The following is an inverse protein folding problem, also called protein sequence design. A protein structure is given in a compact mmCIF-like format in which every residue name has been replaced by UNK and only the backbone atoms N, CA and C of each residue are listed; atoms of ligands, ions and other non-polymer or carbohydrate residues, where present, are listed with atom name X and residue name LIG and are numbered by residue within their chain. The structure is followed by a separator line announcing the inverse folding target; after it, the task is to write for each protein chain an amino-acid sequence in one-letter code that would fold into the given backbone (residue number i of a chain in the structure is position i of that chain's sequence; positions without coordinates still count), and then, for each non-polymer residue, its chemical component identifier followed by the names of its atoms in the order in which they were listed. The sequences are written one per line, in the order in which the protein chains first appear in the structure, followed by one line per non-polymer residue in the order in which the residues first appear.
data_IF_873376399969
#
_entry.id   IF_873376399969
#
_cell.length_a   1.000
_cell.length_b   1.000
_cell.length_c   1.000
_cell.angle_alpha   90.00
_cell.angle_beta   90.00
_cell.angle_gamma   90.00
#
_symmetry.space_group_name_H-M   'P 1'
#
loop_
_entity.id
_entity.type
_entity.pdbx_description
1 polymer ?
#
# COMPACT_ATOMS: atom_id res chain seq x y z
N UNK A 1 -39.16 2.31 38.09
CA UNK A 1 -38.40 1.29 36.76
C UNK A 1 -36.80 2.19 37.31
N UNK A 2 -36.04 1.23 37.48
CA UNK A 2 -34.41 2.12 37.94
C UNK A 2 -34.11 2.15 36.30
N UNK A 3 -33.92 3.20 36.60
CA UNK A 3 -32.73 3.66 35.04
C UNK A 3 -31.38 2.61 35.55
N UNK A 4 -31.49 1.67 34.91
CA UNK A 4 -30.54 1.04 34.42
C UNK A 4 -29.59 1.83 33.66
N UNK A 5 -28.71 2.51 34.48
CA UNK A 5 -27.24 3.02 34.08
C UNK A 5 -26.84 2.41 32.90
N UNK A 6 -26.84 2.37 31.97
CA UNK A 6 -26.59 1.53 30.46
C UNK A 6 -24.77 1.82 30.83
N UNK A 7 -24.08 0.40 31.03
CA UNK A 7 -23.02 0.63 30.98
C UNK A 7 -22.48 1.62 29.57
N UNK A 8 -20.55 2.18 29.82
CA UNK A 8 -20.16 2.89 28.63
C UNK A 8 -19.30 1.89 27.75
N UNK A 9 -20.26 2.00 26.93
CA UNK A 9 -18.98 1.65 25.34
C UNK A 9 -17.91 2.95 24.64
N UNK A 10 -16.68 2.55 24.91
CA UNK A 10 -15.80 2.98 23.81
C UNK A 10 -14.87 1.66 23.31
N UNK A 11 -14.27 2.61 21.76
CA UNK A 11 -13.46 1.67 21.22
C UNK A 11 -11.90 1.93 21.57
N UNK A 12 -11.37 0.98 20.79
CA UNK A 12 -10.08 1.07 21.38
C UNK A 12 -9.45 2.01 21.15
N UNK A 13 -9.85 3.09 20.23
CA UNK A 13 -9.65 4.44 20.05
C UNK A 13 -9.78 5.64 20.64
N UNK A 14 -11.07 4.76 21.80
CA UNK A 14 -11.08 5.84 23.01
C UNK A 14 -12.28 6.37 22.46
N UNK A 15 -13.14 6.08 21.46
CA UNK A 15 -14.23 6.85 20.85
C UNK A 15 -15.44 6.38 21.77
N UNK A 16 -16.20 6.82 22.63
CA UNK A 16 -17.30 6.49 22.88
C UNK A 16 -18.74 6.40 22.08
N UNK A 17 -19.18 4.71 22.20
CA UNK A 17 -20.08 4.95 21.12
C UNK A 17 -21.65 5.14 21.95
N UNK A 18 -22.33 5.89 21.84
CA UNK A 18 -23.60 6.02 22.05
C UNK A 18 -24.37 4.93 22.00
N UNK A 19 -25.73 4.50 22.95
CA UNK A 19 -26.44 3.31 22.35
C UNK A 19 -27.54 3.56 20.84
N UNK A 20 -27.71 4.58 20.64
CA UNK A 20 -28.95 4.90 19.47
C UNK A 20 -28.25 6.34 18.91
N UNK A 21 -27.49 6.25 17.69
CA UNK A 21 -27.41 7.39 16.86
C UNK A 21 -28.65 7.84 16.22
N UNK A 22 -29.02 9.34 16.01
CA UNK A 22 -30.15 9.59 15.77
C UNK A 22 -29.97 10.56 14.97
N UNK A 23 -30.58 11.46 14.00
CA UNK A 23 -30.25 12.39 13.20
C UNK A 23 -30.07 13.94 13.75
N UNK A 24 -28.60 13.83 13.94
CA UNK A 24 -27.75 15.51 14.60
C UNK A 24 -28.26 16.65 13.63
N UNK A 25 -28.80 16.63 12.51
CA UNK A 25 -29.18 17.77 11.54
C UNK A 25 -27.67 18.06 10.63
N UNK A 26 -26.76 17.05 10.79
CA UNK A 26 -25.46 17.39 10.12
C UNK A 26 -25.80 17.64 8.17
N UNK A 27 -25.19 18.32 7.94
CA UNK A 27 -24.78 18.14 6.58
C UNK A 27 -24.54 16.91 5.84
N UNK A 28 -25.27 16.69 4.61
CA UNK A 28 -25.10 15.82 3.58
C UNK A 28 -23.96 15.85 3.25
N UNK A 29 -22.97 14.55 2.98
CA UNK A 29 -21.88 14.44 2.40
C UNK A 29 -22.01 14.37 1.10
N UNK A 30 -20.86 15.04 0.29
CA UNK A 30 -21.35 15.13 -1.17
C UNK A 30 -21.07 13.76 -1.84
N UNK A 31 -21.54 13.53 -2.85
CA UNK A 31 -21.82 12.10 -4.06
C UNK A 31 -20.23 11.51 -4.29
N UNK A 32 -20.03 10.22 -4.60
CA UNK A 32 -18.57 9.89 -4.38
C UNK A 32 -18.63 9.91 -5.63
N UNK A 33 -17.22 10.60 -6.19
CA UNK A 33 -16.62 10.85 -7.05
C UNK A 33 -16.19 12.36 -6.73
N UNK A 34 -17.08 12.89 -5.93
CA UNK A 34 -16.42 14.64 -5.70
C UNK A 34 -15.81 14.86 -4.56
N UNK A 35 -15.05 16.01 -4.66
CA UNK A 35 -14.77 16.04 -3.12
C UNK A 35 -15.80 16.38 -2.40
N UNK A 36 -14.90 16.00 -0.77
CA UNK A 36 -13.33 15.99 -0.56
C UNK A 36 -13.60 13.94 -0.23
N UNK A 37 -14.50 13.49 -1.45
CA UNK A 37 -14.02 11.74 -1.50
C UNK A 37 -14.56 11.16 -0.56
N UNK A 38 -15.59 11.58 0.73
CA UNK A 38 -16.07 10.68 1.93
C UNK A 38 -16.61 9.80 1.57
N UNK A 39 -17.30 9.81 0.39
CA UNK A 39 -18.46 8.45 0.08
C UNK A 39 -17.82 7.59 -1.21
N UNK A 40 -16.70 7.79 -1.45
CA UNK A 40 -15.33 6.97 -2.56
C UNK A 40 -14.91 8.06 -3.61
N UNK A 41 -14.12 7.61 -4.33
CA UNK A 41 -13.29 8.32 -5.07
C UNK A 41 -13.83 7.98 -6.98
N UNK A 42 -14.99 7.45 -6.78
CA UNK A 42 -15.64 7.61 -8.17
C UNK A 42 -16.50 6.91 -8.26
N UNK A 43 -17.30 7.66 -8.65
CA UNK A 43 -19.04 8.17 -8.94
C UNK A 43 -19.91 6.82 -8.71
N UNK A 44 -19.36 6.11 -9.68
CA UNK A 44 -20.37 4.18 -9.71
C UNK A 44 -19.38 3.38 -8.68
N UNK A 45 -18.44 3.43 -7.99
CA UNK A 45 -17.68 2.73 -7.46
C UNK A 45 -17.80 1.58 -7.76
N UNK A 46 -18.36 0.61 -6.82
CA UNK A 46 -18.02 -0.58 -7.01
C UNK A 46 -19.43 -1.46 -8.08
N UNK A 47 -20.48 -0.55 -8.54
CA UNK A 47 -21.37 -0.60 -9.41
C UNK A 47 -21.29 -0.81 -10.93
N UNK A 48 -20.10 -0.15 -11.04
CA UNK A 48 -19.04 -0.03 -12.25
C UNK A 48 -18.22 -0.99 -12.28
N UNK A 49 -16.95 -1.23 -11.55
CA UNK A 49 -16.09 -1.93 -11.35
C UNK A 49 -15.67 -2.42 -9.99
N UNK A 50 -15.72 -3.56 -9.30
CA UNK A 50 -15.60 -4.18 -8.13
C UNK A 50 -14.00 -3.60 -7.97
N UNK A 51 -13.21 -3.88 -6.96
CA UNK A 51 -12.05 -4.03 -6.69
C UNK A 51 -11.46 -5.24 -7.25
N UNK A 52 -10.36 -4.67 -7.13
CA UNK A 52 -9.27 -6.27 -7.66
C UNK A 52 -9.00 -7.03 -6.53
N UNK A 53 -9.68 -8.35 -6.92
CA UNK A 53 -8.80 -9.30 -5.75
C UNK A 53 -7.10 -9.34 -5.89
N UNK A 54 -6.49 -9.31 -5.07
CA UNK A 54 -5.05 -9.21 -5.10
C UNK A 54 -4.86 -10.26 -4.00
N UNK A 55 -4.41 -11.24 -4.02
CA UNK A 55 -3.53 -12.15 -3.42
C UNK A 55 -2.14 -12.15 -2.84
N UNK A 56 -1.88 -11.80 -1.78
CA UNK A 56 -0.68 -11.76 -1.05
C UNK A 56 0.12 -13.02 -1.18
N UNK A 57 1.13 -13.30 -2.37
CA UNK A 57 2.10 -14.41 -2.50
C UNK A 57 3.14 -14.70 -3.14
N UNK A 58 4.22 -15.84 -2.56
CA UNK A 58 5.19 -15.69 -2.24
C UNK A 58 5.58 -16.76 -1.55
N UNK A 59 6.71 -17.48 -1.89
CA UNK A 59 7.13 -18.70 -0.78
C UNK A 59 8.25 -19.12 -1.44
N UNK A 60 9.46 -19.73 -0.78
CA UNK A 60 10.19 -20.54 -1.52
C UNK A 60 11.28 -19.88 -2.85
N UNK A 61 11.70 -20.54 -4.07
CA UNK A 61 12.07 -20.21 -4.87
C UNK A 61 11.54 -19.25 -5.42
N UNK A 62 11.69 -18.53 -6.61
CA UNK A 62 11.60 -17.85 -7.82
C UNK A 62 10.58 -19.18 -8.92
N UNK A 63 10.98 -19.84 -8.76
CA UNK A 63 9.98 -20.96 -9.97
C UNK A 63 9.03 -21.37 -9.26
N UNK A 64 9.12 -21.80 -7.92
CA UNK A 64 7.73 -22.06 -7.16
C UNK A 64 6.85 -20.97 -7.02
N UNK A 65 7.46 -19.77 -6.58
CA UNK A 65 6.04 -18.64 -6.64
C UNK A 65 5.78 -18.56 -8.13
N UNK A 66 6.76 -18.45 -9.48
CA UNK A 66 6.22 -18.66 -10.74
C UNK A 66 4.99 -19.25 -10.74
N UNK A 67 5.20 -20.64 -10.10
CA UNK A 67 3.61 -21.57 -10.83
C UNK A 67 3.00 -21.52 -9.97
N UNK A 68 2.84 -20.74 -8.38
CA UNK A 68 1.76 -20.35 -7.93
C UNK A 68 1.14 -19.12 -8.29
N UNK A 69 1.74 -18.48 -9.33
CA UNK A 69 1.61 -16.94 -9.97
C UNK A 69 0.74 -17.81 -10.96
N UNK A 70 0.74 -18.08 -11.91
CA UNK A 70 0.72 -19.03 -13.19
C UNK A 70 -1.20 -19.70 -12.91
N UNK A 71 -0.88 -20.56 -11.09
CA UNK A 71 -1.79 -20.99 -11.05
C UNK A 71 -3.23 -19.76 -10.35
N UNK A 72 -2.79 -18.74 -10.01
CA UNK A 72 -3.79 -17.79 -9.38
C UNK A 72 -4.00 -16.75 -10.50
N UNK A 73 -3.52 -16.91 -11.62
CA UNK A 73 -4.27 -15.98 -12.89
C UNK A 73 -5.06 -17.24 -13.64
N UNK A 74 -4.73 -18.30 -13.94
CA UNK A 74 -5.68 -19.41 -14.03
C UNK A 74 -7.09 -19.35 -13.91
N UNK A 75 -6.68 -19.20 -12.28
CA UNK A 75 -8.76 -19.05 -11.40
C UNK A 75 -8.76 -17.90 -11.55
N UNK A 76 -8.58 -17.03 -12.32
CA UNK A 76 -8.94 -15.50 -12.76
C UNK A 76 -8.53 -13.93 -11.67
N UNK A 77 -7.47 -14.44 -11.19
CA UNK A 77 -6.74 -13.63 -10.84
C UNK A 77 -6.28 -12.28 -11.37
N UNK A 78 -6.69 -11.03 -11.43
CA UNK A 78 -6.39 -10.49 -12.54
C UNK A 78 -4.76 -9.80 -12.33
N UNK A 79 -4.65 -9.49 -11.15
CA UNK A 79 -2.93 -9.01 -10.61
C UNK A 79 -2.03 -9.58 -9.43
N UNK A 80 -0.93 -9.60 -10.19
CA UNK A 80 0.15 -10.36 -8.72
C UNK A 80 0.49 -9.29 -7.73
N UNK A 81 0.86 -10.16 -6.91
CA UNK A 81 0.98 -9.55 -5.44
C UNK A 81 2.42 -10.23 -4.64
N UNK A 82 3.47 -9.78 -4.46
CA UNK A 82 5.09 -10.09 -4.49
C UNK A 82 5.22 -10.40 -2.96
N UNK A 83 5.66 -11.19 -2.52
CA UNK A 83 6.03 -10.73 -1.20
C UNK A 83 7.72 -11.79 -1.32
N UNK A 84 8.29 -10.58 -0.68
CA UNK A 84 10.16 -10.95 -0.53
C UNK A 84 10.26 -11.52 0.55
N UNK A 85 11.21 -12.59 0.30
CA UNK A 85 11.94 -13.00 1.74
C UNK A 85 12.87 -11.82 2.61
N UNK A 86 13.26 -12.15 4.00
CA UNK A 86 13.67 -11.22 4.64
C UNK A 86 14.89 -10.99 4.18
N UNK A 87 16.08 -11.95 3.51
CA UNK A 87 17.54 -10.94 2.87
C UNK A 87 17.06 -10.42 1.72
N UNK A 88 16.02 -10.41 0.72
CA UNK A 88 15.86 -9.74 -0.11
C UNK A 88 15.67 -8.48 -0.07
N UNK A 89 14.72 -8.38 1.10
CA UNK A 89 14.45 -7.40 1.77
C UNK A 89 15.20 -6.20 2.60
N UNK A 90 15.95 -6.65 3.48
CA UNK A 90 16.78 -6.36 3.91
C UNK A 90 18.27 -5.88 2.91
N UNK A 91 18.20 -6.03 1.50
CA UNK A 91 19.50 -6.07 0.46
C UNK A 91 20.44 -7.19 1.16
N UNK A 92 20.40 -8.08 1.35
CA UNK A 92 21.53 -9.28 1.25
C UNK A 92 21.28 -10.36 0.24
N UNK A 93 22.13 -11.12 -0.74
CA UNK A 93 22.13 -11.69 -1.23
C UNK A 93 21.87 -13.30 -0.83
N UNK A 94 21.73 -14.25 -1.01
CA UNK A 94 21.39 -15.71 -0.36
C UNK A 94 22.02 -16.27 0.29
N UNK A 95 23.62 -15.91 -0.31
CA UNK A 95 24.55 -16.44 0.14
C UNK A 95 25.40 -15.76 1.24
N UNK A 96 25.03 -14.45 1.75
CA UNK A 96 25.49 -13.98 2.88
C UNK A 96 25.28 -14.77 3.75
N UNK A 97 26.26 -14.64 4.75
CA UNK A 97 26.12 -15.44 5.91
C UNK A 97 25.18 -15.05 6.97
N UNK A 98 24.09 -13.95 7.34
CA UNK A 98 23.19 -13.67 8.14
C UNK A 98 22.36 -13.78 7.28
N UNK A 99 22.35 -14.30 6.00
CA UNK A 99 21.04 -14.17 5.57
C UNK A 99 20.35 -15.92 5.33
N UNK A 100 21.50 -16.52 5.50
CA UNK A 100 21.60 -18.44 5.08
C UNK A 100 20.15 -18.72 6.06
N UNK A 101 19.83 -19.01 7.55
CA UNK A 101 18.12 -19.25 7.57
C UNK A 101 17.37 -18.75 7.44
N UNK A 102 17.27 -17.46 6.23
CA UNK A 102 15.75 -16.87 6.26
C UNK A 102 15.92 -16.70 4.66
N UNK A 103 16.46 -17.21 3.80
CA UNK A 103 16.20 -17.61 2.72
C UNK A 103 15.08 -18.05 2.06
N UNK A 104 14.40 -18.15 1.03
CA UNK A 104 12.63 -18.32 0.92
C UNK A 104 11.84 -18.54 2.04
N UNK A 105 12.15 -18.36 3.23
CA UNK A 105 11.64 -18.99 4.42
C UNK A 105 9.86 -17.90 4.12
N UNK A 106 9.72 -16.41 4.11
CA UNK A 106 8.97 -15.23 4.89
C UNK A 106 8.37 -15.04 3.05
N UNK A 107 8.79 -15.57 1.76
CA UNK A 107 8.94 -14.88 0.66
C UNK A 107 9.81 -15.12 -0.47
N UNK A 108 9.68 -14.97 -1.57
CA UNK A 108 10.65 -15.57 -2.69
C UNK A 108 11.75 -14.57 -2.18
N UNK A 109 13.00 -15.10 -2.72
CA UNK A 109 14.51 -15.29 -2.87
C UNK A 109 14.35 -14.32 -4.08
N UNK A 110 14.73 -13.41 -4.13
CA UNK A 110 15.80 -12.59 -4.99
C UNK A 110 16.99 -11.96 -5.09
N UNK A 111 17.54 -12.57 -5.90
CA UNK A 111 19.64 -12.27 -5.44
C UNK A 111 20.14 -11.38 -6.98
N UNK A 112 19.11 -11.68 -8.05
CA UNK A 112 19.81 -11.69 -8.93
C UNK A 112 18.67 -11.59 -10.46
N UNK A 113 19.22 -10.89 -11.36
CA UNK A 113 18.05 -10.36 -12.25
C UNK A 113 17.50 -11.88 -13.03
N UNK A 114 18.46 -13.03 -12.76
CA UNK A 114 18.08 -14.59 -13.22
C UNK A 114 16.77 -14.78 -12.64
N UNK A 115 17.06 -14.57 -11.44
CA UNK A 115 15.71 -15.08 -10.29
C UNK A 115 14.34 -14.51 -10.93
N UNK A 116 14.58 -12.97 -10.70
CA UNK A 116 13.38 -12.24 -11.27
C UNK A 116 12.75 -12.61 -12.69
N UNK A 117 13.86 -13.07 -13.57
CA UNK A 117 13.43 -13.62 -14.94
C UNK A 117 12.23 -15.01 -14.82
N UNK A 118 13.22 -15.98 -13.45
CA UNK A 118 12.11 -17.22 -13.41
C UNK A 118 10.77 -16.60 -12.61
N UNK A 119 11.41 -15.74 -12.00
CA UNK A 119 9.95 -15.55 -10.97
C UNK A 119 7.98 -15.00 -11.90
N UNK A 120 9.42 -14.52 -13.32
CA UNK A 120 7.57 -14.05 -14.26
C UNK A 120 8.04 -15.07 -15.70
N UNK A 121 8.39 -16.24 -15.78
CA UNK A 121 8.87 -17.18 -16.62
C UNK A 121 7.00 -17.67 -17.31
N UNK A 122 7.13 -16.98 -18.47
CA UNK A 122 5.43 -17.08 -18.99
C UNK A 122 4.59 -16.80 -18.20
N UNK A 123 4.65 -15.59 -17.90
CA UNK A 123 4.11 -14.16 -17.40
C UNK A 123 4.79 -12.77 -18.25
N UNK A 124 3.34 -12.41 -19.17
CA UNK A 124 3.22 -11.28 -19.91
C UNK A 124 2.70 -10.38 -19.04
N UNK A 125 4.42 -9.31 -18.41
CA UNK A 125 3.99 -8.21 -17.75
C UNK A 125 3.47 -6.94 -18.20
N UNK A 126 3.24 -6.64 -19.54
CA UNK A 126 2.59 -5.61 -20.11
C UNK A 126 1.00 -5.96 -20.08
N UNK A 127 0.47 -7.34 -19.96
CA UNK A 127 -0.70 -7.78 -19.32
C UNK A 127 -1.48 -8.00 -18.18
N UNK A 128 -0.52 -7.93 -17.01
CA UNK A 128 -0.87 -8.47 -15.83
C UNK A 128 -0.37 -6.64 -14.80
N UNK A 129 -1.35 -6.85 -13.58
CA UNK A 129 -1.08 -6.03 -12.81
C UNK A 129 0.34 -6.22 -11.72
N UNK A 130 0.85 -5.90 -11.16
CA UNK A 130 1.82 -6.24 -10.13
C UNK A 130 2.35 -5.45 -9.16
N UNK A 131 1.89 -5.97 -7.89
CA UNK A 131 2.53 -5.47 -7.10
C UNK A 131 3.51 -5.71 -5.78
N UNK A 132 4.27 -5.27 -5.54
CA UNK A 132 5.91 -5.80 -4.70
C UNK A 132 5.89 -5.14 -3.68
N UNK A 133 5.64 -5.84 -2.55
CA UNK A 133 5.92 -5.13 -1.47
C UNK A 133 7.04 -5.19 -0.78
N UNK A 134 8.24 -4.08 -0.73
CA UNK A 134 9.21 -3.96 -1.06
C UNK A 134 9.42 -2.70 -0.51
N UNK A 135 10.25 -2.33 -0.22
CA UNK A 135 10.98 -0.97 0.83
C UNK A 135 12.18 -0.56 0.27
N UNK A 136 13.22 -1.09 1.49
CA UNK A 136 14.82 -0.20 1.14
C UNK A 136 15.08 -0.75 -0.04
N UNK A 137 15.03 -1.66 -0.68
CA UNK A 137 15.41 -1.77 -2.02
C UNK A 137 14.83 -1.62 -3.41
N UNK A 138 13.65 -1.17 -2.86
CA UNK A 138 11.96 -1.10 -3.93
C UNK A 138 12.59 -0.81 -5.25
N UNK A 139 13.84 0.03 -5.13
CA UNK A 139 14.07 1.03 -6.70
C UNK A 139 15.00 0.05 -7.19
N UNK A 140 15.67 -0.74 -6.61
CA UNK A 140 16.14 -1.98 -7.13
C UNK A 140 15.60 -3.03 -7.83
N UNK A 141 14.22 -3.58 -6.91
CA UNK A 141 13.44 -4.23 -7.42
C UNK A 141 12.47 -4.02 -8.95
N UNK A 142 12.41 -2.98 -8.97
CA UNK A 142 11.64 -2.22 -9.48
C UNK A 142 12.15 -2.21 -11.28
N UNK A 143 13.46 -1.93 -10.50
CA UNK A 143 14.21 -2.02 -12.12
C UNK A 143 14.67 -3.06 -12.79
N UNK A 144 14.82 -4.37 -12.01
CA UNK A 144 14.70 -5.67 -12.31
C UNK A 144 13.77 -6.39 -12.74
N UNK A 145 12.39 -5.66 -12.20
CA UNK A 145 11.12 -6.13 -13.08
C UNK A 145 10.72 -5.08 -14.34
N UNK A 146 11.41 -3.71 -14.08
CA UNK A 146 11.03 -3.13 -15.64
C UNK A 146 12.30 -4.19 -17.29
N UNK A 147 13.70 -4.09 -16.69
CA UNK A 147 14.25 -4.69 -17.44
C UNK A 147 13.82 -6.20 -17.57
N UNK A 148 13.32 -7.32 -17.14
CA UNK A 148 12.36 -8.41 -17.42
C UNK A 148 11.13 -8.17 -18.54
N UNK A 149 10.43 -7.07 -18.23
CA UNK A 149 9.50 -6.63 -19.13
C UNK A 149 9.82 -5.90 -20.02
N UNK A 150 11.27 -5.68 -20.51
CA UNK A 150 11.49 -5.06 -21.47
C UNK A 150 12.01 -6.36 -22.69
N UNK A 151 12.36 -6.86 -22.05
CA UNK A 151 13.16 -8.21 -22.61
C UNK A 151 12.08 -9.23 -22.67
N UNK A 152 10.36 -9.21 -22.40
CA UNK A 152 9.61 -9.82 -23.03
C UNK A 152 8.51 -8.55 -24.35
N UNK A 153 9.61 -7.96 -24.67
CA UNK A 153 9.03 -6.88 -25.81
C UNK A 153 7.86 -5.81 -25.12
N UNK A 154 7.70 -5.90 -23.92
CA UNK A 154 6.50 -4.49 -23.02
C UNK A 154 7.12 -3.40 -23.78
N UNK A 155 6.07 -2.00 -23.65
CA UNK A 155 6.66 -0.64 -23.72
C UNK A 155 6.65 -0.67 -21.72
N UNK A 156 7.60 0.04 -21.24
CA UNK A 156 8.00 0.29 -19.95
C UNK A 156 6.48 1.40 -19.63
N UNK A 157 6.29 2.59 -20.36
CA UNK A 157 5.05 3.35 -20.23
C UNK A 157 3.64 2.66 -19.84
N UNK A 158 3.73 0.98 -20.10
CA UNK A 158 2.33 0.57 -20.44
C UNK A 158 2.13 -0.15 -18.98
N UNK A 159 3.65 -0.73 -18.02
CA UNK A 159 3.74 -1.59 -17.06
C UNK A 159 2.71 -0.64 -16.04
N UNK A 160 2.01 -1.43 -14.98
CA UNK A 160 0.97 -1.13 -14.53
C UNK A 160 1.74 -1.71 -13.50
N UNK A 161 1.61 -1.19 -12.73
CA UNK A 161 1.87 -1.98 -10.68
C UNK A 161 2.32 -0.98 -9.63
N UNK A 162 2.71 -1.46 -8.13
CA UNK A 162 2.83 -0.72 -7.58
C UNK A 162 3.92 -1.27 -6.88
N UNK A 163 4.82 -0.18 -6.20
CA UNK A 163 6.15 -0.70 -5.26
C UNK A 163 5.65 -0.15 -3.94
N UNK A 164 5.74 -0.69 -2.64
CA UNK A 164 5.10 -0.15 -1.59
C UNK A 164 6.03 0.77 -0.78
N UNK A 165 7.53 0.65 -1.15
CA UNK A 165 8.45 1.90 -1.11
C UNK A 165 8.19 3.25 0.11
N UNK A 166 7.54 2.92 0.73
CA UNK A 166 7.18 3.38 2.60
C UNK A 166 8.03 3.39 3.26
N UNK A 167 9.34 3.94 3.60
CA UNK A 167 10.52 3.33 4.26
C UNK A 167 10.11 4.10 5.60
N UNK A 168 9.43 5.33 5.83
CA UNK A 168 9.29 5.80 7.29
C UNK A 168 8.12 4.62 8.39
N UNK A 169 7.24 4.23 7.71
CA UNK A 169 6.70 2.86 8.28
C UNK A 169 7.93 1.52 8.60
N UNK A 170 9.07 1.69 8.04
CA UNK A 170 10.06 0.59 8.61
C UNK A 170 10.31 1.03 9.47
N UNK A 171 10.91 2.60 10.00
CA UNK A 171 11.28 2.60 11.07
C UNK A 171 10.10 2.93 12.55
N UNK A 172 9.18 3.03 12.22
CA UNK A 172 8.57 2.65 13.15
C UNK A 172 7.69 1.71 13.80
N UNK A 173 7.67 1.00 12.62
CA UNK A 173 6.34 -0.38 12.44
C UNK A 173 7.36 -2.04 12.76
N UNK A 174 8.20 -1.78 11.12
CA UNK A 174 8.32 -2.87 10.32
C UNK A 174 9.81 -3.40 10.74
N UNK A 175 10.49 -2.85 10.58
CA UNK A 175 12.18 -3.18 10.85
C UNK A 175 13.04 -3.39 9.81
N UNK A 176 12.55 -3.05 8.51
CA UNK A 176 13.06 -3.50 6.96
C UNK A 176 13.79 -2.30 6.46
N UNK A 177 14.48 -1.68 7.08
CA UNK A 177 15.13 -0.76 6.63
C UNK A 177 16.79 -0.96 6.57
N UNK A 178 17.41 -0.09 5.80
CA UNK A 178 18.95 -0.49 5.69
C UNK A 178 19.71 0.80 5.47
N UNK A 179 19.25 1.60 4.87
CA UNK A 179 19.89 2.93 5.36
C UNK A 179 19.10 4.28 6.33
N UNK A 180 19.60 4.92 6.68
CA UNK A 180 19.65 5.97 7.31
C UNK A 180 17.81 6.61 7.17
N UNK A 181 17.23 7.56 8.05
CA UNK A 181 16.05 8.52 7.10
C UNK A 181 16.41 9.13 6.04
N UNK A 182 17.14 9.98 6.26
CA UNK A 182 17.63 11.34 5.08
C UNK A 182 17.82 10.17 3.50
N UNK A 183 18.96 9.67 3.59
CA UNK A 183 19.25 8.96 2.30
C UNK A 183 18.05 7.84 2.09
N UNK A 184 17.68 7.15 3.10
CA UNK A 184 16.00 6.59 2.39
C UNK A 184 14.69 7.58 1.84
N UNK A 185 14.57 8.42 2.57
CA UNK A 185 13.67 9.38 1.72
C UNK A 185 14.29 10.12 0.26
N UNK A 186 15.42 10.33 0.05
CA UNK A 186 15.92 10.56 -0.82
C UNK A 186 15.60 9.36 -2.20
N UNK A 187 16.16 7.92 -2.20
CA UNK A 187 15.71 6.86 -2.93
C UNK A 187 14.03 6.92 -3.10
N UNK A 188 13.35 7.28 -2.25
CA UNK A 188 11.91 7.83 -2.66
C UNK A 188 11.44 8.30 -3.56
N UNK A 189 12.03 9.74 -3.65
CA UNK A 189 11.73 10.84 -4.56
C UNK A 189 12.02 10.53 -6.10
N UNK A 190 13.35 10.14 -5.59
CA UNK A 190 14.24 9.77 -7.07
C UNK A 190 13.52 8.70 -7.69
N UNK A 191 12.66 8.13 -6.70
CA UNK A 191 12.00 6.41 -7.31
C UNK A 191 10.66 7.26 -8.37
N UNK A 192 9.93 8.80 -7.62
CA UNK A 192 9.05 9.73 -7.63
C UNK A 192 9.26 10.13 -9.60
N UNK A 193 10.46 10.54 -8.98
CA UNK A 193 11.13 11.39 -10.74
C UNK A 193 11.29 10.69 -12.04
N UNK A 194 11.87 9.15 -11.59
CA UNK A 194 12.21 7.89 -12.55
C UNK A 194 10.91 7.73 -13.23
N UNK A 195 9.72 7.36 -12.19
CA UNK A 195 8.74 6.83 -12.88
C UNK A 195 7.73 7.74 -13.89
N UNK A 196 7.95 8.94 -13.27
CA UNK A 196 7.34 9.98 -13.64
C UNK A 196 7.94 10.04 -15.39
N UNK A 197 8.75 9.60 -15.91
CA UNK A 197 9.80 9.59 -17.17
C UNK A 197 9.40 8.73 -17.67
N UNK A 198 9.87 7.51 -16.89
CA UNK A 198 9.90 6.27 -17.58
C UNK A 198 8.75 5.13 -17.38
N UNK A 199 8.07 5.42 -16.08
CA UNK A 199 6.77 4.29 -15.60
C UNK A 199 6.04 5.23 -15.34
N UNK A 200 4.97 5.93 -15.97
CA UNK A 200 4.13 6.98 -16.20
C UNK A 200 2.86 6.17 -15.43
N UNK A 201 3.05 4.50 -16.15
CA UNK A 201 1.51 4.58 -15.32
C UNK A 201 1.94 3.13 -13.57
N UNK A 202 2.81 3.99 -13.01
CA UNK A 202 3.59 3.12 -12.24
C UNK A 202 2.89 3.68 -10.83
N UNK A 203 2.43 2.91 -9.71
CA UNK A 203 2.00 3.50 -8.34
C UNK A 203 3.44 3.51 -7.07
N UNK A 204 3.89 5.07 -7.78
CA UNK A 204 5.46 4.98 -6.88
C UNK A 204 5.84 4.72 -5.53
N UNK A 205 4.71 4.64 -5.04
CA UNK A 205 4.34 4.26 -3.34
C UNK A 205 3.19 3.77 -2.83
N UNK A 206 2.85 2.95 -1.45
CA UNK A 206 2.06 2.42 -0.97
C UNK A 206 2.09 3.18 0.02
N UNK A 207 1.57 4.04 0.66
CA UNK A 207 1.83 4.81 2.10
C UNK A 207 0.92 3.93 2.84
N UNK A 208 1.80 3.32 3.87
CA UNK A 208 1.04 2.21 4.81
C UNK A 208 0.63 2.80 6.12
N UNK A 209 -0.20 2.10 6.76
CA UNK A 209 -0.68 1.84 8.45
C UNK A 209 -1.20 0.91 7.96
N UNK A 210 -0.90 -0.39 7.65
CA UNK A 210 -1.45 -1.68 7.51
C UNK A 210 -0.23 -2.49 8.67
N UNK A 211 0.68 -2.04 8.44
CA UNK A 211 2.01 -2.33 9.71
C UNK A 211 1.73 -1.79 11.16
N UNK A 212 1.69 -0.29 10.95
CA UNK A 212 1.45 0.42 12.11
C UNK A 212 0.38 -0.33 13.07
N UNK A 213 -0.76 -0.28 12.52
CA UNK A 213 -2.21 -1.34 12.92
C UNK A 213 -1.76 -2.91 13.34
N UNK A 214 -1.26 -3.68 12.56
CA UNK A 214 -0.51 -5.11 13.57
C UNK A 214 0.37 -4.78 14.18
N UNK A 215 1.04 -4.12 14.51
CA UNK A 215 2.10 -3.48 15.62
C UNK A 215 1.12 -3.23 16.59
N UNK A 216 0.12 -2.90 16.97
CA UNK A 216 -0.96 -2.08 17.81
C UNK A 216 -1.47 -0.64 18.02
N UNK A 217 -1.04 -0.28 16.33
CA UNK A 217 -1.74 1.08 16.78
C UNK A 217 -3.48 1.29 16.81
N UNK A 218 -3.88 2.06 16.95
CA UNK A 218 -5.77 2.11 17.25
C UNK A 218 -6.03 2.51 15.62
N UNK A 219 -7.21 2.60 15.17
CA UNK A 219 -8.01 3.34 13.85
C UNK A 219 -7.51 4.39 13.40
N UNK A 220 -7.60 5.58 15.01
CA UNK A 220 -6.62 6.35 14.92
C UNK A 220 -5.56 7.22 15.04
N UNK A 221 -4.30 6.13 15.91
CA UNK A 221 -3.21 6.38 15.34
C UNK A 221 -3.21 5.41 13.86
N UNK A 222 -3.62 4.79 13.13
CA UNK A 222 -3.53 4.18 11.22
C UNK A 222 -3.57 5.11 11.09
N UNK A 223 -4.33 6.03 11.03
CA UNK A 223 -4.90 7.14 9.83
C UNK A 223 -3.73 8.65 10.27
N UNK A 224 -3.50 8.85 11.72
CA UNK A 224 -2.78 10.32 11.97
C UNK A 224 -1.08 9.90 11.57
N UNK A 225 -0.41 8.71 11.57
CA UNK A 225 0.64 8.26 11.36
C UNK A 225 0.85 8.28 10.04
N UNK A 226 -0.69 7.28 9.11
CA UNK A 226 -0.01 7.53 7.67
C UNK A 226 -0.10 8.66 6.81
N UNK A 227 -0.80 9.34 7.27
CA UNK A 227 -1.34 10.57 6.66
C UNK A 227 -0.22 11.59 7.18
N UNK A 228 0.64 10.99 8.25
CA UNK A 228 1.81 12.54 8.82
C UNK A 228 2.91 11.60 7.94
N UNK A 229 3.23 10.99 7.48
CA UNK A 229 4.22 10.07 6.49
C UNK A 229 3.78 10.30 5.11
N UNK A 230 2.59 10.61 4.66
CA UNK A 230 2.34 10.95 3.07
C UNK A 230 2.63 12.57 3.21
N UNK A 231 2.12 13.08 4.63
CA UNK A 231 2.82 14.77 4.20
C UNK A 231 4.45 14.47 4.12
N UNK A 232 5.20 13.81 4.50
CA UNK A 232 6.51 14.18 4.92
C UNK A 232 7.03 13.50 3.25
N UNK A 233 6.33 12.66 2.53
CA UNK A 233 6.49 12.15 1.26
C UNK A 233 6.24 13.23 -0.03
N UNK A 234 5.67 14.15 0.37
CA UNK A 234 4.74 15.25 -0.64
C UNK A 234 5.60 15.90 0.11
N UNK A 235 6.08 16.48 0.85
CA UNK A 235 6.99 17.73 1.06
C UNK A 235 8.38 17.26 0.58
N UNK A 236 8.69 15.95 0.82
CA UNK A 236 10.42 15.96 0.58
C UNK A 236 10.44 15.90 -1.00
N UNK A 237 9.58 15.36 -1.96
CA UNK A 237 9.17 15.01 -3.05
C UNK A 237 8.87 16.98 -3.52
N UNK A 238 8.45 17.75 -3.17
CA UNK A 238 8.25 19.40 -3.66
C UNK A 238 9.74 20.09 -3.49
N UNK A 239 10.81 19.91 -2.89
CA UNK A 239 11.89 20.07 -1.71
C UNK A 239 12.58 19.49 -2.76
N UNK A 240 12.62 18.15 -3.26
CA UNK A 240 13.66 17.42 -4.47
C UNK A 240 12.71 18.64 -5.96
N UNK A 241 12.22 19.27 -5.93
CA UNK A 241 12.03 20.30 -7.06
C UNK A 241 11.04 19.69 -7.76
N UNK A 242 9.98 18.30 -7.20
CA UNK A 242 8.83 17.65 -8.16
C UNK A 242 7.37 18.59 -7.92
N UNK A 243 6.92 19.02 -9.12
CA UNK A 243 5.88 19.67 -8.87
C UNK A 243 4.29 18.47 -8.35
N UNK A 244 3.29 18.82 -7.37
CA UNK A 244 2.81 18.08 -6.74
C UNK A 244 1.87 17.49 -7.74
N UNK A 245 1.30 17.91 -8.60
CA UNK A 245 0.36 17.24 -9.40
C UNK A 245 1.17 16.12 -10.72
N UNK A 246 2.18 16.22 -10.37
CA UNK A 246 2.92 15.65 -11.03
C UNK A 246 3.13 14.34 -10.89
N UNK A 247 3.36 14.05 -9.33
CA UNK A 247 3.85 12.40 -8.71
C UNK A 247 2.52 12.46 -7.91
N UNK A 248 1.53 13.27 -7.15
CA UNK A 248 0.55 12.77 -6.46
C UNK A 248 -0.49 12.14 -7.13
N UNK A 249 -0.96 12.34 -8.03
CA UNK A 249 -1.66 11.01 -9.02
C UNK A 249 -1.47 9.81 -8.75
N UNK A 250 -0.21 8.79 -8.47
CA UNK A 250 0.36 7.92 -8.38
C UNK A 250 0.65 7.64 -7.33
N UNK A 251 0.33 8.69 -5.94
CA UNK A 251 0.38 7.61 -4.49
C UNK A 251 -0.64 7.34 -4.16
N UNK A 252 -0.05 6.19 -3.71
CA UNK A 252 -1.67 5.05 -3.06
C UNK A 252 -1.35 4.78 -1.57
N UNK A 253 -1.84 4.36 -1.46
CA UNK A 253 -2.35 3.74 0.30
C UNK A 253 -2.42 2.64 0.76
N UNK A 254 -1.98 2.02 1.90
CA UNK A 254 -2.38 0.82 2.57
C UNK A 254 -3.01 0.14 4.11
N UNK A 255 -4.36 0.25 4.20
CA UNK A 255 -4.45 0.50 5.60
C UNK A 255 -4.95 -1.21 6.23
N UNK A 256 -5.00 -1.33 7.39
CA UNK A 256 -5.61 -2.54 8.02
C UNK A 256 -7.02 -2.70 7.79
N UNK A 257 -7.58 -4.00 8.08
CA UNK A 257 -9.15 -3.81 8.25
C UNK A 257 -9.53 -5.14 9.40
N UNK A 258 -9.63 -4.16 10.60
CA UNK A 258 -10.02 -5.35 12.01
C UNK A 258 -11.05 -5.33 12.39
N UNK A 259 -11.34 -5.92 13.07
CA UNK A 259 -12.68 -6.86 13.81
C UNK A 259 -13.79 -5.45 13.93
N UNK A 260 -13.63 -4.16 14.73
CA UNK A 260 -14.38 -3.57 14.91
C UNK A 260 -15.44 -2.62 13.37
N UNK A 261 -15.95 -3.45 12.76
CA UNK A 261 -16.72 -3.12 11.48
C UNK A 261 -17.13 -1.31 11.36
N UNK A 262 -17.73 -1.31 12.21
CA UNK A 262 -17.97 0.27 11.93
C UNK A 262 -17.24 1.65 12.25
N UNK A 263 -15.78 0.95 12.83
CA UNK A 263 -14.80 2.22 12.92
C UNK A 263 -14.15 1.75 11.81
N UNK A 264 -13.55 0.52 11.67
CA UNK A 264 -12.72 0.55 9.83
C UNK A 264 -13.75 1.52 8.72
N UNK A 265 -14.81 1.20 8.83
CA UNK A 265 -16.19 1.78 7.57
C UNK A 265 -15.25 3.66 7.96
N UNK A 266 -15.46 3.84 8.94
CA UNK A 266 -15.58 5.36 9.74
C UNK A 266 -14.00 5.81 9.28
N UNK A 267 -12.92 4.91 9.11
CA UNK A 267 -11.35 5.08 9.59
C UNK A 267 -11.30 5.88 7.69
N UNK A 268 -11.68 4.22 7.04
CA UNK A 268 -11.47 4.94 5.19
C UNK A 268 -11.98 5.95 4.85
N UNK A 269 -13.39 6.41 5.15
CA UNK A 269 -14.07 7.38 4.94
C UNK A 269 -13.62 8.77 5.51
N UNK A 270 -12.96 8.74 6.75
CA UNK A 270 -12.63 10.00 7.12
C UNK A 270 -10.67 10.22 6.71
N UNK A 271 -10.26 8.75 6.12
CA UNK A 271 -8.42 9.30 5.77
C UNK A 271 -8.86 9.52 4.11
N UNK A 272 -9.69 9.32 3.38
CA UNK A 272 -10.32 10.24 2.14
C UNK A 272 -10.43 11.52 2.22
N UNK A 273 -11.21 11.83 3.06
CA UNK A 273 -11.66 13.70 3.52
C UNK A 273 -10.38 14.45 3.69
N UNK A 274 -9.66 13.30 4.79
CA UNK A 274 -8.97 14.24 5.30
C UNK A 274 -7.39 14.58 4.04
N UNK A 275 -7.45 13.45 3.89
CA UNK A 275 -6.04 13.50 2.81
C UNK A 275 -6.40 14.45 1.47
N UNK A 276 -7.84 14.52 0.75
CA UNK A 276 -8.32 16.05 0.03
C UNK A 276 -8.12 17.01 0.41
N UNK A 277 -8.54 17.42 1.49
CA UNK A 277 -8.32 18.37 2.16
C UNK A 277 -6.66 18.68 2.28
N UNK A 278 -5.93 17.97 2.77
CA UNK A 278 -4.42 18.07 3.09
C UNK A 278 -3.41 18.51 1.37
N UNK A 279 -4.06 17.77 0.75
CA UNK A 279 -3.49 18.26 -0.68
C UNK A 279 -3.86 19.39 -1.12
N UNK A 280 -5.48 19.80 -0.86
CA UNK A 280 -6.06 20.94 -1.27
C UNK A 280 -5.32 22.06 -0.93
N UNK A 281 -5.56 21.94 0.76
CA UNK A 281 -5.38 23.13 1.53
C UNK A 281 -3.65 23.00 2.03
N UNK A 282 -3.11 22.05 1.79
CA UNK A 282 -1.45 22.14 2.68
C UNK A 282 -0.52 22.76 1.00
N UNK A 283 -0.89 21.77 -0.02
CA UNK A 283 -0.41 21.38 -0.71
C UNK A 283 -0.64 22.43 -2.50
N UNK A 284 -2.08 22.74 -2.23
CA UNK A 284 -2.47 23.72 -3.43
C UNK A 284 -2.46 22.88 -4.74
N UNK A 285 -2.55 21.63 -4.46
CA UNK A 285 -2.97 20.69 -5.35
C UNK A 285 -4.41 21.16 -6.57
N UNK A 286 -3.83 21.14 -7.73
CA UNK A 286 -5.17 21.44 -9.04
C UNK A 286 -5.24 20.31 -9.56
N UNK A 287 -5.42 19.06 -9.91
CA UNK A 287 -5.58 17.98 -10.32
C UNK A 287 -6.37 17.17 -9.01
N UNK A 288 -7.53 16.79 -9.53
CA UNK A 288 -8.60 16.26 -8.75
C UNK A 288 -7.87 14.65 -8.54
N UNK A 289 -7.50 14.28 -9.09
CA UNK A 289 -6.40 12.89 -8.71
C UNK A 289 -5.33 13.04 -7.85
N UNK A 290 -4.74 14.12 -7.50
CA UNK A 290 -4.14 14.83 -6.85
C UNK A 290 -4.63 14.44 -5.26
N UNK A 291 -5.84 15.08 -5.33
CA UNK A 291 -6.50 14.65 -3.98
C UNK A 291 -7.31 13.46 -3.70
N UNK A 292 -7.49 12.48 -4.45
CA UNK A 292 -7.79 11.01 -4.71
C UNK A 292 -6.76 10.27 -3.95
N UNK A 293 -7.46 9.60 -2.59
CA UNK A 293 -6.75 8.48 -1.78
C UNK A 293 -7.27 7.44 -2.08
N UNK A 294 -6.21 6.80 -2.92
CA UNK A 294 -6.29 5.26 -3.60
C UNK A 294 -5.99 4.47 -2.42
N UNK A 295 -6.43 3.51 -2.49
CA UNK A 295 -5.82 2.24 -1.57
C UNK A 295 -6.12 1.17 -1.52
N UNK A 296 -4.81 0.18 -1.11
CA UNK A 296 -4.99 -1.81 -0.83
C UNK A 296 -5.82 -1.70 0.64
N UNK A 297 -6.57 -2.83 0.87
CA UNK A 297 -6.92 -2.60 2.19
C UNK A 297 -6.51 -4.57 2.37
N UNK A 298 -6.20 -5.07 3.75
CA UNK A 298 -5.93 -6.15 4.08
C UNK A 298 -6.50 -6.65 5.73
N UNK A 299 -7.53 -7.29 5.66
CA UNK A 299 -7.52 -8.21 6.45
C UNK A 299 -6.40 -7.96 7.88
N UNK A 300 -6.84 -7.30 8.71
CA UNK A 300 -5.39 -7.54 10.40
C UNK A 300 -5.31 -8.89 10.32
N UNK A 301 -4.19 -9.71 10.66
CA UNK A 301 -3.40 -11.14 10.62
C UNK A 301 -3.44 -10.91 12.22
N UNK A 302 -3.31 -10.16 13.27
CA UNK A 302 -3.06 -10.12 14.66
C UNK A 302 -4.68 -10.57 15.16
N UNK A 303 -5.59 -10.33 14.07
CA UNK A 303 -7.08 -10.94 14.60
C UNK A 303 -7.30 -12.22 14.28
N UNK A 304 -6.39 -13.42 13.53
CA UNK A 304 -6.27 -14.51 13.46
C UNK A 304 -5.85 -15.38 14.54
N UNK A 305 -7.08 -16.03 15.10
CA UNK A 305 -6.14 -17.04 16.34
C UNK A 305 -5.78 -18.77 15.56
N UNK A 306 -4.76 -18.75 16.18
CA UNK A 306 -4.16 -20.64 15.96
C UNK A 306 -5.18 -21.05 16.62
N UNK A 307 -5.77 -21.40 17.17
CA UNK A 307 -7.12 -22.44 18.33
C UNK A 307 -8.36 -21.99 17.22
N UNK A 308 -8.92 -22.91 17.00
CA UNK A 308 -10.40 -23.20 16.28
C UNK A 308 -10.08 -22.02 14.98
N UNK A 309 -8.77 -22.78 13.77
CA UNK A 309 -8.81 -21.40 12.83
C UNK A 309 -9.71 -21.39 11.59
#
# INVERSE_FOLDING_TARGET
MSQTELDRVVTDSGIEIEPVYRDTGRAAEPEPGQYPYTRGIHSTMYRGKKWTIRQYAGYASAEETNRRFKLLLERGQMGLSVAFDLPTQLGYDSDHPLALPEVGRVGVAISTLDDMRRLFDGIELAKVTTSMTINAPAALLLLMYQIVAEEQGADPRELRGTIQNDILKEYAARGTYIFPPAPSMRLVTDTFAYCREHLPNWNTISISGYHMREAGATAVQEVAFTLANAIAYVRAAIEAGLQVDEFAPRLSFFFGAHSNFFEEIAKFRAARRMWARIMRERFGAQNPRSMMLRFHTQTCGCTLTAQQP
#
